data_IF_696544583769
#
_entry.id   IF_696544583769
#
_cell.length_a   1.000
_cell.length_b   1.000
_cell.length_c   1.000
_cell.angle_alpha   90.00
_cell.angle_beta   90.00
_cell.angle_gamma   90.00
#
_symmetry.space_group_name_H-M   'P 1'
#
loop_
_entity.id
_entity.type
_entity.pdbx_description
1 polymer ?
#
# COMPACT_ATOMS: atom_id res chain seq x y z
N UNK A 1 36.61 -14.90 24.76
CA UNK A 1 35.58 -15.78 25.17
C UNK A 1 34.44 -15.19 26.10
N UNK A 2 34.16 -14.20 26.99
CA UNK A 2 33.10 -13.72 27.65
C UNK A 2 32.23 -13.00 26.46
N UNK A 3 32.99 -12.11 25.58
CA UNK A 3 32.14 -11.73 24.10
C UNK A 3 31.57 -12.17 23.26
N UNK A 4 32.27 -13.43 22.93
CA UNK A 4 32.49 -14.69 22.24
C UNK A 4 30.87 -15.00 22.39
N UNK A 5 30.44 -15.84 23.86
CA UNK A 5 29.27 -16.03 24.19
C UNK A 5 28.31 -15.28 23.92
N UNK A 6 28.62 -13.94 24.45
CA UNK A 6 27.37 -12.87 24.38
C UNK A 6 26.45 -12.46 23.14
N UNK A 7 28.00 -12.84 22.21
CA UNK A 7 27.77 -12.46 20.72
C UNK A 7 26.63 -13.58 20.42
N UNK A 8 27.43 -14.95 20.77
CA UNK A 8 26.40 -15.61 20.21
C UNK A 8 25.03 -16.37 21.13
N UNK A 9 24.79 -15.76 21.95
CA UNK A 9 23.33 -15.67 22.63
C UNK A 9 22.50 -14.61 22.36
N UNK A 10 22.90 -13.26 22.00
CA UNK A 10 22.49 -11.95 20.98
C UNK A 10 22.35 -12.84 19.96
N UNK A 11 22.90 -13.65 18.54
CA UNK A 11 22.43 -13.72 17.59
C UNK A 11 21.07 -14.91 17.55
N UNK A 12 21.07 -15.82 18.38
CA UNK A 12 20.32 -16.96 18.64
C UNK A 12 18.90 -15.99 18.98
N UNK A 13 18.95 -15.24 19.78
CA UNK A 13 17.88 -14.27 20.43
C UNK A 13 17.62 -13.54 19.49
N UNK A 14 18.45 -12.89 18.75
CA UNK A 14 17.78 -12.60 16.96
C UNK A 14 17.31 -13.56 16.46
N UNK A 15 17.77 -14.70 16.04
CA UNK A 15 17.21 -15.55 15.04
C UNK A 15 15.90 -16.34 15.58
N UNK A 16 15.50 -16.38 17.08
CA UNK A 16 14.52 -16.68 17.45
C UNK A 16 12.95 -15.72 17.49
N UNK A 17 13.68 -14.36 17.58
CA UNK A 17 12.79 -13.42 16.85
C UNK A 17 12.19 -13.38 15.68
N UNK A 18 13.05 -13.48 14.54
CA UNK A 18 12.56 -13.43 13.41
C UNK A 18 12.17 -14.72 12.89
N UNK A 19 12.19 -15.68 13.63
CA UNK A 19 11.53 -17.02 13.39
C UNK A 19 10.33 -16.53 13.72
N UNK A 20 9.59 -16.35 15.05
CA UNK A 20 8.46 -15.75 15.97
C UNK A 20 7.88 -15.15 14.15
N UNK A 21 8.45 -13.87 14.69
CA UNK A 21 7.48 -12.89 13.51
C UNK A 21 7.44 -13.34 11.94
N UNK A 22 8.17 -14.52 11.46
CA UNK A 22 7.96 -15.10 10.52
C UNK A 22 6.59 -15.89 10.49
N UNK A 23 6.27 -16.70 11.42
CA UNK A 23 5.45 -17.52 11.47
C UNK A 23 4.36 -16.46 11.84
N UNK A 24 4.26 -15.51 12.69
CA UNK A 24 2.85 -14.92 13.15
C UNK A 24 2.61 -14.21 11.73
N UNK A 25 3.64 -13.84 10.50
CA UNK A 25 3.09 -13.07 9.36
C UNK A 25 2.37 -13.88 8.28
N UNK A 26 3.42 -15.44 8.33
CA UNK A 26 2.35 -16.47 7.53
C UNK A 26 0.85 -16.70 8.25
N UNK A 27 0.87 -16.76 9.77
CA UNK A 27 -0.71 -16.85 9.79
C UNK A 27 -1.24 -15.67 9.53
N UNK A 28 -1.10 -14.33 9.59
CA UNK A 28 -1.90 -13.12 9.14
C UNK A 28 -2.26 -13.28 7.83
N UNK A 29 -1.14 -13.80 6.99
CA UNK A 29 -1.53 -13.95 5.37
C UNK A 29 -2.37 -15.11 5.54
N UNK A 30 -2.52 -16.23 5.62
CA UNK A 30 -3.52 -17.22 5.93
C UNK A 30 -4.81 -16.51 6.33
N UNK A 31 -4.99 -15.49 7.53
CA UNK A 31 -5.65 -15.29 7.97
C UNK A 31 -6.22 -13.65 6.89
N UNK A 32 -5.92 -13.61 5.86
CA UNK A 32 -6.82 -11.80 5.09
C UNK A 32 -5.66 -10.95 5.52
N UNK A 33 -5.16 -10.65 6.59
CA UNK A 33 -4.96 -9.53 7.39
C UNK A 33 -4.40 -8.75 6.32
N UNK A 34 -3.36 -8.88 5.59
CA UNK A 34 -2.68 -8.22 4.82
C UNK A 34 -3.27 -7.48 3.79
N UNK A 35 -4.17 -6.62 3.53
CA UNK A 35 -4.51 -6.10 2.48
C UNK A 35 -4.04 -4.97 1.85
N UNK A 36 -2.87 -4.27 2.26
CA UNK A 36 -1.84 -3.60 2.07
C UNK A 36 -2.25 -2.31 2.08
N UNK A 37 -1.68 -1.19 1.12
CA UNK A 37 -2.32 0.58 1.18
C UNK A 37 -3.45 0.23 0.58
N UNK A 38 -4.33 0.92 1.43
CA UNK A 38 -5.86 1.30 0.99
C UNK A 38 -5.86 2.36 0.06
N UNK A 39 -7.04 2.36 -0.87
CA UNK A 39 -7.21 3.51 -1.37
C UNK A 39 -8.07 4.59 -0.72
N UNK A 40 -7.74 5.84 -0.65
CA UNK A 40 -8.55 6.95 -0.12
C UNK A 40 -9.19 7.58 -1.11
N UNK A 41 -10.61 6.72 -0.91
CA UNK A 41 -11.87 7.24 -1.55
C UNK A 41 -12.44 7.93 -1.96
N UNK A 42 -12.49 9.52 -1.20
CA UNK A 42 -13.19 10.66 -1.01
C UNK A 42 -12.05 11.40 -2.28
N UNK A 43 -10.52 10.58 -2.38
CA UNK A 43 -9.99 11.35 -3.41
C UNK A 43 -10.21 11.39 -4.34
N UNK A 44 -10.02 9.54 -4.46
CA UNK A 44 -10.25 8.99 -6.01
C UNK A 44 -12.18 9.98 -6.33
N UNK A 45 -12.84 10.18 -5.60
CA UNK A 45 -14.23 10.20 -6.34
C UNK A 45 -13.76 11.85 -6.23
N UNK A 46 -12.71 13.05 -6.07
CA UNK A 46 -12.87 14.30 -6.28
C UNK A 46 -12.28 13.43 -7.97
N UNK A 47 -11.12 13.12 -8.36
CA UNK A 47 -10.48 12.82 -8.61
C UNK A 47 -11.15 12.54 -10.21
N UNK A 48 -12.14 11.75 -10.09
CA UNK A 48 -13.24 11.15 -11.17
C UNK A 48 -14.20 12.79 -11.39
N UNK A 49 -14.65 13.51 -10.40
CA UNK A 49 -15.59 14.58 -10.44
C UNK A 49 -15.06 15.66 -11.27
N UNK A 50 -13.33 15.64 -11.22
CA UNK A 50 -13.04 16.67 -12.20
C UNK A 50 -13.02 15.83 -13.52
N UNK A 51 -12.31 14.61 -13.76
CA UNK A 51 -12.51 14.06 -15.30
C UNK A 51 -13.95 14.07 -15.78
N UNK A 52 -14.97 13.44 -14.96
CA UNK A 52 -16.16 13.48 -15.87
C UNK A 52 -16.91 14.40 -15.90
N UNK A 53 -17.02 15.45 -15.16
CA UNK A 53 -18.11 16.10 -14.26
C UNK A 53 -17.31 17.69 -15.51
N UNK A 54 -16.22 18.13 -14.59
CA UNK A 54 -15.83 19.07 -15.30
C UNK A 54 -14.55 19.16 -16.14
N UNK A 55 -14.33 17.86 -16.67
CA UNK A 55 -14.03 17.66 -17.82
C UNK A 55 -12.37 18.03 -18.44
N UNK A 56 -11.64 18.68 -16.78
CA UNK A 56 -10.43 18.72 -16.91
C UNK A 56 -9.50 18.18 -17.45
N UNK A 57 -8.33 18.65 -18.15
CA UNK A 57 -7.32 17.40 -18.46
C UNK A 57 -6.67 16.91 -17.05
N UNK A 58 -5.56 15.58 -17.57
CA UNK A 58 -4.67 15.01 -16.40
C UNK A 58 -4.18 15.83 -15.81
N UNK A 59 -3.30 16.76 -15.95
CA UNK A 59 -2.38 17.63 -15.55
C UNK A 59 -3.06 18.72 -14.81
N UNK A 60 -4.17 19.31 -14.97
CA UNK A 60 -4.98 20.45 -14.28
C UNK A 60 -5.84 19.51 -13.45
N UNK A 61 -6.48 17.97 -13.13
CA UNK A 61 -6.69 17.37 -11.91
C UNK A 61 -5.48 16.64 -11.34
N UNK A 62 -4.02 17.01 -11.44
CA UNK A 62 -3.12 16.25 -10.81
C UNK A 62 -2.73 17.24 -9.92
N UNK A 63 -2.75 18.55 -10.40
CA UNK A 63 -2.41 20.12 -10.00
C UNK A 63 -4.07 20.32 -8.88
N UNK A 64 -4.51 19.86 -9.43
CA UNK A 64 -6.00 20.26 -8.54
C UNK A 64 -6.16 19.06 -7.60
N UNK A 65 -5.96 18.15 -7.40
CA UNK A 65 -6.06 17.33 -6.63
C UNK A 65 -4.90 16.70 -5.86
N UNK A 66 -3.84 17.45 -6.04
CA UNK A 66 -2.29 17.29 -4.84
C UNK A 66 -1.86 15.83 -5.35
N UNK A 67 -2.36 15.38 -6.77
CA UNK A 67 -1.85 13.64 -7.21
C UNK A 67 -0.64 13.44 -8.20
N UNK A 68 0.16 12.76 -8.63
CA UNK A 68 0.72 12.53 -9.70
C UNK A 68 -0.22 12.04 -11.13
N UNK A 69 0.28 12.92 -12.48
CA UNK A 69 -0.52 12.14 -13.37
C UNK A 69 -0.45 10.86 -13.68
N UNK A 70 0.31 10.12 -13.14
CA UNK A 70 0.10 8.55 -13.29
C UNK A 70 -0.30 8.11 -12.25
N UNK A 71 -1.07 8.75 -11.31
CA UNK A 71 -2.11 8.03 -9.98
C UNK A 71 -3.74 8.34 -10.49
N UNK A 72 -3.44 9.86 -11.52
CA UNK A 72 -4.92 10.26 -11.85
C UNK A 72 -5.19 9.28 -12.81
N UNK A 73 -4.23 8.43 -13.72
CA UNK A 73 -4.57 7.90 -14.89
C UNK A 73 -4.85 6.20 -14.26
N UNK A 74 -4.01 5.98 -13.43
CA UNK A 74 -4.38 4.78 -12.51
C UNK A 74 -5.78 4.38 -11.80
N UNK A 75 -6.23 5.83 -11.45
CA UNK A 75 -7.80 6.16 -10.13
C UNK A 75 -8.99 5.59 -11.64
N UNK A 76 -8.33 6.40 -12.89
CA UNK A 76 -9.16 6.09 -14.15
C UNK A 76 -9.26 4.75 -14.82
N UNK A 77 -8.17 4.51 -14.93
CA UNK A 77 -8.32 2.83 -15.15
C UNK A 77 -9.31 2.14 -14.05
N UNK A 78 -8.78 2.40 -12.80
CA UNK A 78 -9.27 1.27 -12.07
C UNK A 78 -10.89 1.20 -11.73
N UNK A 79 -11.65 2.80 -11.94
CA UNK A 79 -12.92 2.77 -12.08
C UNK A 79 -13.44 2.44 -13.44
N UNK A 80 -13.15 2.36 -14.44
CA UNK A 80 -13.21 2.03 -15.72
C UNK A 80 -13.57 0.10 -15.53
N UNK A 81 -12.63 -0.46 -15.01
CA UNK A 81 -12.97 -1.50 -14.26
C UNK A 81 -13.95 -2.07 -14.08
N UNK A 82 -13.94 -1.37 -12.70
CA UNK A 82 -15.11 -1.36 -11.74
C UNK A 82 -16.78 -1.31 -12.61
N UNK A 83 -16.88 -0.67 -13.47
CA UNK A 83 -17.75 -0.21 -14.32
C UNK A 83 -18.06 -1.21 -15.44
N UNK A 84 -17.16 -1.66 -15.70
CA UNK A 84 -17.06 -3.14 -16.81
C UNK A 84 -17.99 -4.22 -16.05
N UNK A 85 -17.53 -5.05 -14.78
CA UNK A 85 -18.21 -5.98 -14.05
C UNK A 85 -19.68 -5.35 -13.27
#
# INVERSE_FOLDING_TARGET
MLIDLMAAMSHKDWLSRRQRQKQGIERAHMLGKYKGKQAYKERHQKVMYYRQVKKLSIRETAEATGYSTSQVCRIQALYKELVSD
#
